data_IF_170346584860
#
_entry.id   IF_170346584860
#
_cell.length_a   1.000
_cell.length_b   1.000
_cell.length_c   1.000
_cell.angle_alpha   90.00
_cell.angle_beta   90.00
_cell.angle_gamma   90.00
#
_symmetry.space_group_name_H-M   'P 1'
#
loop_
_entity.id
_entity.type
_entity.pdbx_description
1 polymer ?
#
# COMPACT_ATOMS: atom_id res chain seq x y z
N UNK A 1 -30.09 39.13 -22.49
CA UNK A 1 -28.67 38.79 -21.88
C UNK A 1 -29.50 37.30 -20.80
N UNK A 2 -28.67 36.59 -20.84
CA UNK A 2 -28.21 35.21 -20.44
C UNK A 2 -27.20 34.82 -19.46
N UNK A 3 -27.72 35.28 -18.28
CA UNK A 3 -27.27 34.68 -16.61
C UNK A 3 -26.55 33.47 -17.11
N UNK A 4 -25.73 33.41 -17.37
CA UNK A 4 -24.67 32.09 -17.50
C UNK A 4 -24.74 31.82 -15.51
N UNK A 5 -24.91 30.79 -15.42
CA UNK A 5 -25.17 29.95 -14.39
C UNK A 5 -23.81 29.19 -13.94
N UNK A 6 -22.66 30.01 -12.89
CA UNK A 6 -21.03 29.20 -13.42
C UNK A 6 -21.80 27.85 -12.38
N UNK A 7 -21.87 26.86 -12.42
CA UNK A 7 -22.07 25.68 -11.81
C UNK A 7 -20.65 24.83 -11.38
N UNK A 8 -20.17 25.44 -10.47
CA UNK A 8 -18.87 25.33 -9.66
C UNK A 8 -18.98 23.55 -9.89
N UNK A 9 -18.25 22.98 -10.80
CA UNK A 9 -17.65 21.18 -10.51
C UNK A 9 -17.46 21.19 -9.42
N UNK A 10 -18.45 20.46 -8.40
CA UNK A 10 -18.11 20.25 -7.03
C UNK A 10 -16.90 19.18 -7.01
N UNK A 11 -16.60 18.70 -7.66
CA UNK A 11 -15.63 17.23 -7.31
C UNK A 11 -14.27 17.82 -7.14
N UNK A 12 -13.83 19.26 -7.98
CA UNK A 12 -12.32 19.26 -7.71
C UNK A 12 -11.94 20.16 -6.09
N UNK A 13 -12.56 19.83 -5.42
CA UNK A 13 -12.18 19.93 -3.99
C UNK A 13 -11.34 19.24 -2.81
N UNK A 14 -10.23 19.54 -2.18
CA UNK A 14 -9.69 19.38 -1.27
C UNK A 14 -10.47 19.02 0.04
N UNK A 15 -10.54 17.80 0.40
CA UNK A 15 -11.08 17.73 1.83
C UNK A 15 -9.97 17.76 2.93
N UNK A 16 -10.15 18.48 4.02
CA UNK A 16 -9.84 18.54 5.13
C UNK A 16 -9.79 17.35 5.72
N UNK A 17 -9.03 16.62 6.30
CA UNK A 17 -8.74 15.52 7.37
C UNK A 17 -8.13 15.79 8.45
N UNK A 18 -8.02 15.65 9.59
CA UNK A 18 -7.59 15.94 11.07
C UNK A 18 -6.85 14.63 11.46
N UNK A 19 -5.41 14.28 11.98
CA UNK A 19 -5.25 13.12 12.50
C UNK A 19 -4.16 13.48 13.39
N UNK A 20 -4.29 12.67 14.53
CA UNK A 20 -3.39 12.99 15.87
C UNK A 20 -2.21 12.08 15.53
N UNK A 21 -0.93 11.88 15.75
CA UNK A 21 0.38 11.43 15.73
C UNK A 21 0.91 11.49 17.04
N UNK A 22 1.32 10.63 17.44
CA UNK A 22 2.77 10.99 18.66
C UNK A 22 3.25 11.88 18.62
N UNK A 23 4.27 12.98 19.67
CA UNK A 23 4.91 13.85 19.46
C UNK A 23 6.17 13.03 18.85
N UNK A 24 6.78 11.81 18.99
CA UNK A 24 7.92 11.08 18.25
C UNK A 24 7.70 10.77 17.20
N UNK A 25 6.81 10.14 16.87
CA UNK A 25 6.62 9.81 15.17
C UNK A 25 5.96 10.90 14.55
N UNK A 26 5.42 12.37 14.61
CA UNK A 26 5.21 13.27 14.11
C UNK A 26 6.76 13.48 13.58
N UNK A 27 7.97 13.68 14.55
CA UNK A 27 8.56 14.57 13.87
C UNK A 27 10.00 13.60 13.48
N UNK A 28 9.68 12.40 13.49
CA UNK A 28 10.12 11.52 12.39
C UNK A 28 9.52 10.95 11.00
N UNK A 29 8.63 12.02 10.68
CA UNK A 29 7.68 11.92 9.44
C UNK A 29 8.37 13.32 9.08
N UNK A 30 8.51 14.27 9.91
CA UNK A 30 8.89 15.61 9.43
C UNK A 30 10.18 15.58 8.91
N UNK A 31 10.88 15.22 9.83
CA UNK A 31 12.39 14.66 8.94
C UNK A 31 12.25 13.82 7.59
N UNK A 32 11.64 13.06 7.40
CA UNK A 32 11.32 11.98 6.34
C UNK A 32 10.53 13.06 5.14
N UNK A 33 10.01 13.74 5.48
CA UNK A 33 9.87 14.61 4.60
C UNK A 33 10.63 15.97 4.60
N UNK A 34 11.24 17.03 5.23
CA UNK A 34 12.16 17.54 5.34
C UNK A 34 13.50 17.19 4.32
N UNK A 35 13.67 16.10 4.51
CA UNK A 35 15.24 15.27 3.94
C UNK A 35 14.52 15.09 2.20
N UNK A 36 13.43 14.92 1.95
CA UNK A 36 12.65 14.65 0.54
C UNK A 36 12.49 15.95 0.27
N UNK A 37 12.52 16.87 0.57
CA UNK A 37 12.36 18.19 0.25
C UNK A 37 10.95 18.56 0.14
N UNK A 38 10.06 17.83 0.06
CA UNK A 38 8.86 17.63 0.47
C UNK A 38 8.00 18.50 1.95
N UNK A 39 6.83 18.70 1.36
CA UNK A 39 6.02 19.33 2.64
C UNK A 39 5.23 17.86 3.38
N UNK A 40 5.27 17.61 4.60
CA UNK A 40 4.37 16.44 5.58
C UNK A 40 2.87 16.41 4.61
N UNK A 41 2.54 17.54 4.25
CA UNK A 41 0.79 17.21 3.27
C UNK A 41 1.22 16.56 2.25
N UNK A 42 2.13 16.67 1.31
CA UNK A 42 2.03 15.83 0.27
C UNK A 42 2.96 14.60 0.31
N UNK A 43 3.79 14.10 1.43
CA UNK A 43 4.04 13.30 2.08
C UNK A 43 2.68 12.32 2.29
N UNK A 44 2.55 12.92 3.73
CA UNK A 44 0.69 12.27 3.92
C UNK A 44 0.25 11.73 2.49
N UNK A 45 -0.14 12.84 1.83
CA UNK A 45 -0.90 12.46 0.67
C UNK A 45 -0.39 10.94 -0.51
N UNK A 46 0.97 11.16 -0.46
CA UNK A 46 1.75 10.14 -1.56
C UNK A 46 1.41 8.58 -0.87
N UNK A 47 2.14 8.59 0.82
CA UNK A 47 1.55 7.30 1.15
C UNK A 47 0.16 7.06 1.20
N UNK A 48 -0.57 7.85 1.92
CA UNK A 48 -2.43 7.45 1.89
C UNK A 48 -2.83 7.28 0.01
N UNK A 49 -2.59 7.46 -0.77
CA UNK A 49 -2.43 7.36 -2.17
C UNK A 49 -2.14 5.90 -2.57
N UNK A 50 -0.90 6.02 -2.55
CA UNK A 50 -0.03 4.25 -2.32
C UNK A 50 -1.20 3.50 -1.63
N UNK A 51 -1.10 3.47 -0.17
CA UNK A 51 -1.71 2.88 0.85
C UNK A 51 -3.19 2.08 0.23
N UNK A 52 -3.95 3.22 0.07
CA UNK A 52 -5.20 2.80 -0.71
C UNK A 52 -5.23 2.00 -1.97
N UNK A 53 -4.66 2.05 -3.13
CA UNK A 53 -4.35 1.36 -4.73
C UNK A 53 -3.55 -0.05 -3.77
N UNK A 54 -3.24 -0.26 -2.38
CA UNK A 54 -2.19 -1.56 -2.49
C UNK A 54 -2.71 -2.35 -1.22
N UNK A 55 -3.90 -1.79 -0.93
CA UNK A 55 -4.65 -2.23 0.67
C UNK A 55 -5.55 -3.47 0.04
N UNK A 56 -5.52 -4.55 0.94
CA UNK A 56 -6.67 -6.10 1.22
C UNK A 56 -6.87 -5.87 2.31
N UNK A 57 -7.92 -5.97 2.35
CA UNK A 57 -9.20 -6.38 3.91
C UNK A 57 -9.06 -7.35 4.46
N UNK A 58 -8.34 -7.72 5.37
CA UNK A 58 -7.96 -9.30 5.97
C UNK A 58 -6.39 -9.76 6.24
N UNK A 59 -6.17 -10.82 6.70
CA UNK A 59 -5.12 -10.97 6.76
C UNK A 59 -4.46 -11.84 5.91
N UNK A 60 -3.19 -11.21 5.17
CA UNK A 60 -2.74 -11.85 4.15
C UNK A 60 -1.07 -12.98 4.41
N UNK A 61 -1.52 -13.90 3.91
CA UNK A 61 -0.52 -15.00 3.74
C UNK A 61 0.01 -15.43 2.92
N UNK A 62 1.35 -15.68 2.64
CA UNK A 62 1.99 -16.75 1.40
C UNK A 62 1.52 -17.89 1.45
N UNK A 63 0.50 -18.38 0.42
CA UNK A 63 0.54 -20.00 0.25
C UNK A 63 1.53 -21.18 0.29
N UNK A 64 1.28 -22.76 0.07
CA UNK A 64 2.82 -23.19 -0.35
C UNK A 64 2.20 -23.42 -1.58
N UNK A 65 0.72 -22.82 -2.59
CA UNK A 65 0.53 -22.87 -3.70
C UNK A 65 1.04 -22.23 -4.72
N UNK A 66 2.05 -22.72 -5.77
CA UNK A 66 3.20 -22.09 -6.62
C UNK A 66 2.45 -21.67 -7.84
N UNK A 67 1.97 -20.43 -8.22
CA UNK A 67 2.01 -19.78 -9.85
C UNK A 67 2.91 -19.10 -10.48
N UNK A 68 3.44 -20.17 -11.35
CA UNK A 68 4.28 -19.96 -12.78
C UNK A 68 5.72 -19.90 -11.55
N UNK A 69 5.75 -21.26 -10.89
CA UNK A 69 7.28 -21.29 -9.02
C UNK A 69 7.12 -20.35 -8.62
N UNK A 70 6.40 -19.10 -8.31
CA UNK A 70 6.00 -18.38 -7.51
C UNK A 70 5.29 -18.38 -6.21
N UNK A 71 5.45 -18.14 -5.37
CA UNK A 71 4.81 -18.21 -3.80
C UNK A 71 3.60 -17.25 -4.24
N UNK A 72 2.22 -17.77 -3.73
CA UNK A 72 1.14 -16.63 -4.71
C UNK A 72 0.23 -16.00 -2.88
N UNK A 73 0.21 -15.08 -2.72
CA UNK A 73 -0.92 -14.69 -1.34
C UNK A 73 -2.24 -14.89 -1.50
N UNK A 74 -2.79 -15.38 -0.60
CA UNK A 74 -3.76 -15.28 -0.46
C UNK A 74 -4.24 -14.33 0.78
N UNK A 75 -5.78 -13.98 0.75
CA UNK A 75 -6.67 -13.48 2.20
C UNK A 75 -6.91 -13.74 2.70
N UNK A 76 -7.19 -14.18 4.07
CA UNK A 76 -8.21 -14.53 4.78
C UNK A 76 -9.04 -13.59 5.65
N UNK A 77 -10.86 -13.50 5.58
CA UNK A 77 -11.46 -12.78 6.10
C UNK A 77 -11.18 -12.84 7.55
N UNK A 78 -10.62 -11.67 8.19
CA UNK A 78 -10.19 -11.58 9.31
C UNK A 78 -10.20 -9.85 9.88
N UNK A 79 -11.43 -9.45 10.72
CA UNK A 79 -11.64 -8.06 10.99
C UNK A 79 -10.28 -7.47 11.88
N UNK A 80 -10.48 -6.65 11.47
CA UNK A 80 -9.11 -6.12 12.63
C UNK A 80 -7.63 -6.01 11.77
N UNK A 81 -7.39 -6.35 10.55
CA UNK A 81 -6.48 -7.02 9.61
C UNK A 81 -6.74 -6.32 8.14
N UNK A 82 -5.54 -5.64 8.10
CA UNK A 82 -5.20 -5.01 6.52
C UNK A 82 -3.71 -5.21 6.13
N UNK A 83 -3.66 -5.86 5.01
CA UNK A 83 -1.83 -6.16 4.54
C UNK A 83 -2.15 -4.70 3.39
N UNK A 84 -0.75 -4.64 2.95
CA UNK A 84 -0.58 -3.35 1.73
C UNK A 84 0.51 -4.52 0.83
N UNK A 85 0.00 -4.52 -0.62
CA UNK A 85 0.50 -5.38 -1.82
C UNK A 85 0.38 -5.69 -2.74
N UNK A 86 0.71 -6.72 -3.11
CA UNK A 86 0.09 -6.89 -4.60
C UNK A 86 0.04 -8.92 -4.21
N UNK A 87 -1.06 -9.69 -5.24
CA UNK A 87 -1.01 -11.05 -5.08
C UNK A 87 -0.27 -11.29 -6.12
N UNK A 88 0.48 -12.49 -6.96
CA UNK A 88 0.56 -12.58 -8.50
C UNK A 88 -0.10 -11.85 -9.25
N UNK A 89 0.61 -11.27 -10.38
CA UNK A 89 -0.26 -10.80 -11.41
C UNK A 89 0.49 -10.79 -12.63
N UNK A 90 -0.07 -11.22 -13.70
CA UNK A 90 0.96 -11.56 -15.72
C UNK A 90 0.07 -9.92 -15.78
N UNK A 91 1.77 -9.00 -16.22
CA UNK A 91 1.49 -7.65 -16.83
C UNK A 91 1.86 -7.62 -18.53
N UNK A 92 1.62 -7.02 -19.45
CA UNK A 92 2.07 -7.10 -20.17
C UNK A 92 3.03 -5.86 -20.29
N UNK A 93 4.26 -6.62 -20.71
CA UNK A 93 5.45 -5.53 -21.15
C UNK A 93 6.03 -5.59 -22.14
N UNK A 94 7.05 -4.69 -23.01
CA UNK A 94 7.36 -4.37 -23.82
C UNK A 94 8.80 -5.10 -24.11
N UNK A 95 9.89 -5.89 -24.63
CA UNK A 95 11.09 -6.31 -24.59
C UNK A 95 11.79 -5.31 -25.77
N UNK A 96 13.08 -5.16 -25.68
CA UNK A 96 14.19 -4.33 -26.65
C UNK A 96 13.42 -4.55 -28.04
N UNK A 97 12.53 -5.22 -28.80
CA UNK A 97 12.34 -5.24 -30.04
C UNK A 97 10.76 -4.34 -30.52
N UNK A 98 10.70 -3.84 -29.11
CA UNK A 98 8.85 -3.53 -29.03
C UNK A 98 8.05 -4.49 -29.42
N UNK A 99 8.64 -6.03 -28.94
CA UNK A 99 6.90 -6.78 -29.30
C UNK A 99 6.55 -6.88 -27.55
N UNK A 100 5.13 -7.11 -27.54
CA UNK A 100 4.63 -7.28 -26.49
C UNK A 100 4.54 -9.17 -25.56
N UNK A 101 5.20 -8.58 -24.19
CA UNK A 101 5.61 -10.14 -23.78
C UNK A 101 4.94 -9.93 -22.33
N UNK A 102 4.63 -11.03 -22.05
CA UNK A 102 3.99 -11.03 -20.58
C UNK A 102 4.77 -11.43 -19.63
N UNK A 103 5.41 -10.90 -18.55
CA UNK A 103 5.82 -10.40 -17.75
C UNK A 103 4.98 -11.03 -16.28
N UNK A 104 6.02 -11.90 -15.54
CA UNK A 104 5.40 -11.94 -14.19
C UNK A 104 5.75 -11.26 -13.45
N UNK A 105 5.17 -10.71 -12.15
CA UNK A 105 5.12 -10.28 -10.88
C UNK A 105 4.84 -11.33 -9.77
N UNK A 106 5.79 -11.76 -9.20
CA UNK A 106 5.58 -12.19 -8.10
C UNK A 106 4.88 -11.35 -6.87
N UNK A 107 3.96 -12.16 -5.86
CA UNK A 107 3.17 -11.40 -5.01
C UNK A 107 4.11 -11.23 -3.61
N UNK A 108 3.92 -10.19 -3.40
CA UNK A 108 4.52 -9.66 -2.41
C UNK A 108 3.82 -8.81 -1.15
N UNK A 109 4.04 -8.67 0.32
CA UNK A 109 3.43 -8.28 1.34
C UNK A 109 4.18 -7.37 1.92
N UNK A 110 4.34 -6.07 1.31
CA UNK A 110 5.06 -5.07 1.85
C UNK A 110 5.33 -4.87 3.54
N UNK A 111 3.91 -4.56 4.36
CA UNK A 111 3.34 -4.85 5.25
C UNK A 111 2.11 -5.27 6.10
N UNK A 112 1.49 -5.42 7.39
CA UNK A 112 0.79 -5.87 7.48
C UNK A 112 0.42 -5.41 9.12
N UNK A 113 -1.20 -4.55 9.15
CA UNK A 113 -1.69 -4.08 10.36
C UNK A 113 -2.54 -4.80 10.75
N UNK A 114 -2.31 -5.53 11.88
CA UNK A 114 -3.50 -6.72 12.85
C UNK A 114 -3.83 -5.31 14.20
N UNK A 115 -4.83 -5.07 14.05
CA UNK A 115 -5.44 -4.79 15.39
C UNK A 115 -6.22 -5.57 16.44
N UNK A 116 -5.80 -7.44 15.89
CA UNK A 116 -6.46 -8.29 16.53
C UNK A 116 -5.47 -8.23 17.71
N UNK A 117 -6.24 -8.85 19.41
CA UNK A 117 -5.78 -8.92 20.17
C UNK A 117 -4.52 -10.02 20.07
N UNK A 118 -4.48 -10.83 18.93
CA UNK A 118 -3.76 -11.75 18.80
C UNK A 118 -2.14 -10.83 18.42
N UNK A 119 -2.02 -9.68 18.47
CA UNK A 119 -0.89 -9.35 18.57
C UNK A 119 -0.63 -7.63 19.53
N UNK A 120 -0.79 -8.02 20.83
CA UNK A 120 -0.47 -7.69 22.23
C UNK A 120 0.70 -7.87 22.48
N UNK A 121 1.47 -9.31 21.48
CA UNK A 121 2.99 -9.21 21.94
C UNK A 121 3.75 -9.61 20.73
N UNK A 122 4.35 -9.37 19.81
CA UNK A 122 4.59 -10.17 18.92
C UNK A 122 5.93 -8.78 18.52
N UNK A 123 7.06 -8.42 19.54
CA UNK A 123 8.24 -8.18 19.53
C UNK A 123 8.99 -9.29 18.46
N UNK A 124 9.74 -9.16 17.78
CA UNK A 124 10.50 -10.51 16.76
C UNK A 124 10.02 -10.75 15.44
N UNK A 125 10.31 -9.95 14.57
CA UNK A 125 10.89 -10.18 12.85
C UNK A 125 12.53 -10.52 12.86
N UNK A 126 12.57 -11.73 13.41
CA UNK A 126 13.98 -12.20 13.06
C UNK A 126 13.22 -12.40 11.35
N UNK A 127 14.33 -11.89 10.05
CA UNK A 127 14.46 -12.57 8.87
C UNK A 127 15.11 -14.15 9.40
N UNK A 128 13.84 -15.07 9.05
CA UNK A 128 14.43 -16.09 8.65
C UNK A 128 14.93 -16.44 7.11
N UNK A 129 16.22 -15.80 6.76
CA UNK A 129 16.50 -16.94 5.76
C UNK A 129 16.05 -18.58 4.77
N UNK A 130 15.48 -18.53 3.81
CA UNK A 130 14.93 -19.16 3.10
C UNK A 130 16.06 -20.11 2.50
N UNK A 131 16.94 -21.04 3.67
CA UNK A 131 17.70 -21.78 3.28
C UNK A 131 17.41 -22.82 2.17
N UNK A 132 17.89 -23.08 0.77
CA UNK A 132 17.85 -23.87 -0.35
C UNK A 132 17.73 -25.39 0.10
#
# INVERSE_FOLDING_TARGET
MAKRSNKRNPDLGKTRFELRFDTDLYKQIQQIAEDAEISVNQFMQGISRWAVNNANIGEGFYTSDTVHGYVDIETREQAGCIWFGHTFQVAEDEDMEGRTIERDIPGEIYFQLDYTERHVVKDDFPHQEYKR
#
